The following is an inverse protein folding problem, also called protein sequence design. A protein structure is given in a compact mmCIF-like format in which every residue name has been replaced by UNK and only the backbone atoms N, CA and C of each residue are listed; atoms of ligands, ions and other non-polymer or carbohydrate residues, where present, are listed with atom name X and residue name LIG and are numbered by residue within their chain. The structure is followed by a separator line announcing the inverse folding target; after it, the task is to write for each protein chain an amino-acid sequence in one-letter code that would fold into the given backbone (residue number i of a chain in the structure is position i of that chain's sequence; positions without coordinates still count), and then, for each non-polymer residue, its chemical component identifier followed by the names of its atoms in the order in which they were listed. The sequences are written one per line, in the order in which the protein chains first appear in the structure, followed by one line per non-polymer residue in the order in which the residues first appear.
data_IF_411508958685
#
_entry.id   IF_411508958685
#
_cell.length_a   1.000
_cell.length_b   1.000
_cell.length_c   1.000
_cell.angle_alpha   90.00
_cell.angle_beta   90.00
_cell.angle_gamma   90.00
#
_symmetry.space_group_name_H-M   'P 1'
#
loop_
_entity.id
_entity.type
_entity.pdbx_description
1 polymer ?
#
# COMPACT_ATOMS: atom_id res chain seq x y z
N UNK A 1 1.92 -3.77 19.40
CA UNK A 1 2.37 -2.81 18.43
C UNK A 1 2.60 -1.42 19.08
N UNK A 2 3.87 -1.15 20.00
CA UNK A 2 4.31 0.09 20.17
C UNK A 2 4.45 1.55 19.47
N UNK A 3 3.30 2.25 19.78
CA UNK A 3 3.02 3.22 18.85
C UNK A 3 4.05 4.37 18.18
N UNK A 4 5.02 4.48 18.82
CA UNK A 4 6.23 4.84 18.87
C UNK A 4 7.26 5.13 17.82
N UNK A 5 7.20 3.55 17.32
CA UNK A 5 8.28 3.04 15.92
C UNK A 5 7.90 3.30 14.90
N UNK A 6 6.78 4.09 14.46
CA UNK A 6 6.06 4.90 13.06
C UNK A 6 6.42 6.44 13.07
N UNK A 7 6.99 6.63 14.18
CA UNK A 7 7.21 8.50 13.68
C UNK A 7 8.70 8.47 13.99
N UNK A 8 9.74 7.48 14.23
CA UNK A 8 10.83 7.85 15.20
C UNK A 8 11.90 7.98 14.20
N UNK A 9 11.43 7.51 12.74
CA UNK A 9 12.60 7.53 11.83
C UNK A 9 11.96 8.69 10.61
N UNK A 10 11.22 9.31 10.67
CA UNK A 10 10.84 10.86 9.91
C UNK A 10 10.72 12.05 10.68
N UNK A 11 11.94 12.21 10.00
CA UNK A 11 12.52 13.84 10.23
C UNK A 11 11.26 14.93 10.47
N UNK A 12 11.32 15.77 11.57
CA UNK A 12 10.32 16.97 11.49
C UNK A 12 10.56 17.46 10.21
N UNK A 13 11.44 18.29 9.51
CA UNK A 13 11.69 18.79 8.41
C UNK A 13 11.21 18.04 7.20
N UNK A 14 11.56 17.24 6.85
CA UNK A 14 10.94 16.49 6.17
C UNK A 14 9.39 16.33 6.51
N UNK A 15 8.55 15.98 7.52
CA UNK A 15 7.32 16.02 7.81
C UNK A 15 6.44 17.15 7.22
N UNK A 16 7.23 18.97 7.79
CA UNK A 16 6.71 19.65 6.73
C UNK A 16 6.53 19.97 5.64
N UNK A 17 7.93 19.44 5.02
CA UNK A 17 7.99 19.34 3.33
C UNK A 17 7.36 18.56 2.85
N UNK A 18 6.91 17.38 3.44
CA UNK A 18 5.75 16.48 3.05
C UNK A 18 4.28 16.95 2.68
N UNK A 19 4.33 17.63 3.92
CA UNK A 19 2.40 18.12 4.26
C UNK A 19 2.50 19.53 3.38
N UNK A 20 3.64 20.21 3.16
CA UNK A 20 3.82 21.27 2.34
C UNK A 20 3.59 20.73 0.83
N UNK A 21 4.18 20.15 0.45
CA UNK A 21 3.87 19.50 -1.12
C UNK A 21 2.91 18.94 -1.38
N UNK A 22 2.08 18.19 -0.13
CA UNK A 22 0.40 18.03 -0.52
C UNK A 22 -0.41 19.13 -0.75
N UNK A 23 -0.23 19.87 0.38
CA UNK A 23 -1.29 21.08 0.42
C UNK A 23 -0.90 22.21 -0.82
N UNK A 24 0.54 22.00 -1.23
CA UNK A 24 0.50 22.65 -2.80
C UNK A 24 -0.36 21.87 -3.92
N UNK A 25 -0.76 20.60 -3.96
CA UNK A 25 -1.32 20.33 -4.72
C UNK A 25 -2.66 20.26 -4.95
N UNK A 26 -3.13 21.25 -6.51
CA UNK A 26 -4.44 21.86 -6.76
C UNK A 26 -5.41 21.16 -6.90
N UNK A 27 -5.64 19.75 -7.24
CA UNK A 27 -6.48 19.13 -7.52
C UNK A 27 -6.71 17.94 -6.89
N UNK A 28 -8.06 17.61 -6.15
CA UNK A 28 -8.23 16.01 -5.37
C UNK A 28 -7.90 15.07 -6.01
N UNK A 29 -7.83 15.06 -7.35
CA UNK A 29 -7.30 14.06 -8.54
C UNK A 29 -5.92 13.77 -8.31
N UNK A 30 -5.06 15.15 -8.26
CA UNK A 30 -3.39 14.86 -8.24
C UNK A 30 -3.41 14.46 -6.54
N UNK A 31 -3.82 14.89 -5.70
CA UNK A 31 -3.40 14.30 -4.08
C UNK A 31 -3.70 12.99 -3.91
N UNK A 32 -5.29 12.34 -4.54
CA UNK A 32 -5.19 10.94 -4.58
C UNK A 32 -3.72 9.92 -5.46
N UNK A 33 -3.75 10.75 -6.68
CA UNK A 33 -2.81 10.15 -7.60
C UNK A 33 -1.06 9.85 -6.14
N UNK A 34 -0.69 11.34 -5.59
CA UNK A 34 0.25 11.40 -4.96
C UNK A 34 0.70 10.63 -3.80
N UNK A 35 -0.59 10.46 -3.36
CA UNK A 35 -0.71 9.50 -1.95
C UNK A 35 -0.84 8.14 -2.07
N UNK A 36 -1.21 7.71 -3.42
CA UNK A 36 -1.26 5.88 -4.19
C UNK A 36 -0.13 6.20 -4.35
N UNK A 37 0.89 7.16 -4.93
CA UNK A 37 2.25 6.51 -5.58
C UNK A 37 2.92 6.36 -4.09
N UNK A 38 2.36 6.27 -2.45
CA UNK A 38 3.02 5.80 -1.96
C UNK A 38 2.73 4.26 -0.63
N UNK A 39 1.26 4.38 -1.20
CA UNK A 39 0.58 3.11 -0.92
C UNK A 39 0.80 1.79 -1.84
N UNK A 40 1.67 1.12 -1.39
CA UNK A 40 1.37 -0.49 -1.87
C UNK A 40 0.50 -1.46 -1.40
N UNK A 41 -0.15 -1.77 -1.96
CA UNK A 41 -1.06 -3.05 -1.76
C UNK A 41 -0.13 -4.56 -2.18
N UNK A 42 -0.49 -5.40 -0.64
CA UNK A 42 0.30 -6.91 -0.94
C UNK A 42 -0.88 -7.58 -1.57
N UNK A 43 -0.34 -8.46 -1.93
CA UNK A 43 -1.02 -9.57 -3.63
C UNK A 43 -2.08 -10.30 -2.10
N UNK A 44 -3.27 -10.12 -2.49
CA UNK A 44 -4.36 -10.55 -1.84
C UNK A 44 -4.23 -11.96 -1.13
N UNK A 45 -4.28 -12.16 0.21
CA UNK A 45 -3.95 -13.70 0.92
C UNK A 45 -5.38 -14.07 0.91
N UNK A 46 -5.71 -15.37 1.32
CA UNK A 46 -6.91 -16.07 1.57
C UNK A 46 -7.21 -16.21 3.08
N UNK A 47 -8.34 -15.56 3.41
CA UNK A 47 -8.12 -15.68 5.31
C UNK A 47 -8.65 -16.85 5.67
N UNK A 48 -8.20 -17.93 6.33
CA UNK A 48 -7.86 -19.25 6.27
C UNK A 48 -6.94 -20.31 5.88
N UNK A 49 -6.12 -19.60 5.51
CA UNK A 49 -5.11 -20.77 4.31
C UNK A 49 -3.73 -20.88 5.82
N UNK A 50 -3.66 -21.48 6.39
CA UNK A 50 -2.93 -21.32 7.91
C UNK A 50 -1.86 -21.19 8.52
N UNK A 51 -1.83 -20.83 9.65
CA UNK A 51 -0.53 -20.78 10.04
C UNK A 51 0.29 -19.30 10.98
N UNK A 52 -0.74 -18.96 11.69
CA UNK A 52 0.25 -18.12 12.82
C UNK A 52 -0.95 -17.58 13.50
N UNK A 53 -1.17 -18.06 14.79
CA UNK A 53 -1.70 -17.35 15.80
C UNK A 53 -2.79 -15.70 15.48
N UNK A 54 -3.83 -15.46 14.83
CA UNK A 54 -4.72 -14.74 14.84
C UNK A 54 -6.19 -15.49 15.10
N UNK A 55 -6.42 -14.41 15.75
CA UNK A 55 -7.92 -14.66 15.83
C UNK A 55 -8.68 -15.33 14.31
N UNK A 56 -9.36 -16.30 14.20
CA UNK A 56 -10.07 -16.68 13.18
C UNK A 56 -11.67 -15.80 13.47
N UNK A 57 -11.85 -15.25 12.53
CA UNK A 57 -13.34 -14.60 12.57
C UNK A 57 -14.29 -15.13 11.51
N UNK A 58 -14.57 -16.23 11.75
CA UNK A 58 -15.45 -17.00 11.09
C UNK A 58 -16.48 -16.31 9.55
N UNK A 59 -16.29 -15.21 10.07
CA UNK A 59 -17.64 -14.30 9.14
C UNK A 59 -16.53 -13.23 7.67
N UNK A 60 -14.88 -14.20 8.02
CA UNK A 60 -13.92 -13.69 7.27
C UNK A 60 -13.45 -15.05 6.05
N UNK A 61 -14.00 -16.45 6.65
CA UNK A 61 -13.57 -17.61 6.19
C UNK A 61 -13.87 -17.33 4.50
N UNK A 62 -12.69 -17.97 3.43
CA UNK A 62 -12.57 -17.55 2.31
C UNK A 62 -12.91 -16.16 1.85
N UNK A 63 -12.18 -15.20 2.94
CA UNK A 63 -12.39 -13.80 1.76
C UNK A 63 -11.05 -13.59 1.63
N UNK A 64 -10.60 -12.96 0.62
CA UNK A 64 -9.31 -12.19 -0.17
C UNK A 64 -9.00 -11.06 0.72
N UNK A 65 -8.21 -10.76 1.92
CA UNK A 65 -7.52 -9.76 2.42
C UNK A 65 -6.30 -9.52 1.45
N UNK A 66 -6.13 -7.74 1.67
CA UNK A 66 -4.93 -7.17 1.10
C UNK A 66 -4.61 -6.22 2.19
N UNK A 67 -3.70 -6.45 2.37
CA UNK A 67 -2.51 -5.48 3.15
C UNK A 67 -2.07 -4.43 2.84
N UNK A 68 -1.91 -3.40 3.05
CA UNK A 68 -1.17 -2.30 2.47
C UNK A 68 -0.28 -1.77 3.47
N UNK A 69 0.87 -1.19 2.73
CA UNK A 69 2.50 -1.15 3.38
C UNK A 69 2.35 0.44 2.99
N UNK A 70 2.83 1.59 4.10
CA UNK A 70 2.92 3.11 3.96
C UNK A 70 3.95 3.31 3.70
N UNK A 71 4.48 4.11 2.44
CA UNK A 71 5.89 4.70 2.60
C UNK A 71 5.68 5.89 2.33
N UNK A 72 6.88 6.45 3.20
CA UNK A 72 7.78 8.37 2.99
C UNK A 72 8.70 8.28 2.33
N UNK A 73 9.00 9.16 0.78
CA UNK A 73 9.71 9.09 0.22
C UNK A 73 10.83 10.31 1.03
N UNK A 74 11.84 10.10 1.04
CA UNK A 74 13.36 10.89 1.36
C UNK A 74 14.20 11.54 0.45
N UNK A 75 14.56 12.66 0.93
CA UNK A 75 15.34 13.12 -0.06
C UNK A 75 16.59 12.27 -1.48
N UNK A 76 16.82 11.54 -0.29
CA UNK A 76 17.97 10.49 -0.96
C UNK A 76 17.29 9.26 -1.65
N UNK A 77 15.87 9.61 -2.45
CA UNK A 77 15.28 8.72 -3.10
C UNK A 77 15.03 7.58 -2.65
N UNK A 78 15.44 7.05 -1.57
CA UNK A 78 14.94 6.51 -0.12
C UNK A 78 13.90 6.39 0.21
N UNK A 79 12.85 4.85 0.24
CA UNK A 79 11.62 5.09 0.95
C UNK A 79 11.34 4.89 2.41
N UNK A 80 11.12 5.02 3.50
CA UNK A 80 11.01 4.80 4.79
C UNK A 80 9.34 4.28 5.22
N UNK A 81 8.97 3.11 5.75
CA UNK A 81 8.09 2.29 5.87
C UNK A 81 7.50 3.46 7.00
N UNK A 82 6.26 2.98 7.16
CA UNK A 82 5.12 4.11 8.18
C UNK A 82 4.40 3.24 8.79
N UNK A 83 3.67 3.32 10.18
CA UNK A 83 2.24 2.81 10.05
C UNK A 83 1.50 3.80 9.17
N UNK A 84 0.12 3.39 9.14
CA UNK A 84 -1.01 3.87 8.90
C UNK A 84 -1.65 5.07 10.00
N UNK A 85 -1.14 5.24 10.74
CA UNK A 85 -1.50 6.53 11.64
C UNK A 85 -0.39 7.46 11.54
N UNK A 86 1.17 7.06 11.59
CA UNK A 86 1.89 7.99 10.76
C UNK A 86 1.50 7.99 9.47
N UNK A 87 1.44 7.67 8.60
CA UNK A 87 1.36 8.38 7.54
C UNK A 87 -0.09 9.10 7.28
N UNK A 88 -1.47 8.99 7.98
CA UNK A 88 -2.66 9.83 8.10
C UNK A 88 -2.19 11.25 8.92
N UNK A 89 -1.21 11.22 9.74
CA UNK A 89 -0.56 12.39 10.59
C UNK A 89 0.14 13.18 9.67
N UNK A 90 1.37 12.33 9.00
CA UNK A 90 1.99 13.19 7.93
C UNK A 90 1.10 13.88 6.99
N UNK A 91 0.33 13.72 6.73
CA UNK A 91 -0.29 14.21 5.52
C UNK A 91 -1.68 15.28 5.57
N UNK A 92 -1.96 14.63 7.01
CA UNK A 92 -3.09 15.31 7.72
C UNK A 92 -4.34 14.91 6.83
N UNK A 93 -4.39 14.01 6.73
CA UNK A 93 -5.60 12.91 6.09
C UNK A 93 -6.46 12.21 7.21
N UNK A 94 -7.92 12.02 6.64
CA UNK A 94 -8.73 11.32 7.44
C UNK A 94 -8.72 9.65 7.10
N UNK A 95 -9.09 8.66 8.04
CA UNK A 95 -9.17 7.79 7.62
C UNK A 95 -10.27 6.96 6.58
N UNK A 96 -11.40 8.10 6.33
CA UNK A 96 -12.60 7.95 5.22
C UNK A 96 -11.89 7.96 4.04
N UNK A 97 -11.00 9.05 3.91
CA UNK A 97 -10.02 9.16 2.77
C UNK A 97 -9.14 7.97 2.03
N UNK A 98 -8.45 7.42 3.65
CA UNK A 98 -7.63 6.31 2.85
C UNK A 98 -8.20 5.16 2.30
N UNK A 99 -9.61 4.84 3.12
CA UNK A 99 -10.28 3.61 1.95
C UNK A 99 -10.76 4.04 1.21
N UNK A 100 -11.08 5.09 0.47
CA UNK A 100 -11.33 5.67 -0.94
C UNK A 100 -10.34 5.30 -1.13
N UNK A 101 -8.62 5.65 -1.44
CA UNK A 101 -8.05 5.88 -2.64
C UNK A 101 -7.18 4.41 -2.52
N UNK A 102 -7.63 3.50 -1.57
CA UNK A 102 -7.23 1.81 -1.52
C UNK A 102 -8.35 1.26 -2.27
N UNK A 103 -9.71 1.43 -2.65
CA UNK A 103 -10.94 1.03 -3.18
C UNK A 103 -10.69 1.07 -4.71
N UNK A 104 -9.88 2.70 -5.04
CA UNK A 104 -9.61 2.76 -6.45
C UNK A 104 -8.59 2.60 -6.84
N UNK A 105 -7.38 2.32 -6.20
CA UNK A 105 -6.24 1.78 -6.81
C UNK A 105 -6.62 0.29 -8.04
N UNK A 106 -5.59 0.66 -8.69
CA UNK A 106 -6.18 -0.63 -9.79
C UNK A 106 -5.81 -1.87 -9.39
N UNK A 107 -6.26 -2.71 -8.98
CA UNK A 107 -5.59 -4.16 -8.60
C UNK A 107 -5.56 -4.92 -10.17
N UNK A 108 -4.10 -4.62 -10.65
CA UNK A 108 -3.57 -5.15 -11.90
C UNK A 108 -3.63 -6.14 -12.39
N UNK A 109 -4.63 -6.85 -13.10
CA UNK A 109 -5.19 -8.11 -13.79
C UNK A 109 -4.01 -8.05 -15.00
N UNK A 110 -3.24 -7.37 -15.10
CA UNK A 110 -2.77 -7.89 -16.55
C UNK A 110 -1.35 -9.27 -16.15
N UNK A 111 -1.53 -10.23 -16.76
CA UNK A 111 -0.73 -11.35 -17.21
C UNK A 111 -1.14 -12.29 -15.94
N UNK A 112 -2.93 -12.45 -15.67
CA UNK A 112 -3.30 -13.31 -15.03
C UNK A 112 -4.15 -14.28 -16.16
N UNK A 113 -3.65 -14.35 -17.17
CA UNK A 113 -4.52 -15.34 -18.10
C UNK A 113 -4.02 -16.62 -18.17
N UNK A 114 -4.90 -17.97 -17.58
CA UNK A 114 -4.48 -19.35 -17.19
C UNK A 114 -4.13 -19.74 -18.37
N UNK A 115 -4.51 -19.68 -19.91
CA UNK A 115 -4.50 -19.86 -20.93
C UNK A 115 -3.14 -19.24 -21.69
N UNK A 116 -1.92 -20.09 -21.93
CA UNK A 116 -0.86 -19.12 -22.43
C UNK A 116 -0.89 -20.52 -23.53
N UNK A 117 -1.30 -20.48 -24.61
CA UNK A 117 -1.41 -21.58 -25.75
C UNK A 117 -0.08 -21.74 -26.17
N UNK A 118 1.15 -20.09 -26.24
CA UNK A 118 2.07 -20.12 -27.13
C UNK A 118 3.28 -20.11 -25.80
N UNK A 119 3.18 -21.48 -24.69
CA UNK A 119 4.28 -21.63 -24.00
C UNK A 119 5.20 -22.12 -24.36
N UNK A 120 6.57 -21.51 -24.76
CA UNK A 120 7.42 -22.51 -25.28
C UNK A 120 8.17 -23.60 -24.26
N UNK A 121 7.94 -24.34 -24.54
CA UNK A 121 8.26 -25.57 -23.76
C UNK A 121 10.45 -25.79 -24.11
N UNK A 122 10.97 -26.07 -23.58
CA UNK A 122 12.77 -26.13 -23.49
C UNK A 122 12.72 -26.95 -24.17
N UNK A 123 12.11 -28.00 -24.51
CA UNK A 123 12.09 -28.96 -26.22
C UNK A 123 12.31 -27.86 -27.47
N UNK A 124 11.76 -26.86 -27.87
CA UNK A 124 11.76 -26.03 -28.88
C UNK A 124 13.27 -24.97 -28.57
N UNK A 125 14.12 -25.11 -28.24
CA UNK A 125 15.34 -24.41 -27.85
C UNK A 125 16.50 -25.45 -28.28
N UNK A 126 16.74 -25.77 -29.93
CA UNK A 126 17.71 -26.82 -30.48
C UNK A 126 17.80 -25.49 -31.94
#
# INVERSE_FOLDING_TARGET
MERKKCFEEVDPELQYHLLTSFNNVKTKEQQDQYLTGMIVASDPTWVGDRKKGGKFHEANKGRKQTTYTYYIPTESNRRIVVCKEAFMSIHGIGSAWLKRIRSTSPQSRQGRHRNRPNKITAATIQ
#
